data_IF_075039130590
#
_entry.id   IF_075039130590
#
_cell.length_a   1.000
_cell.length_b   1.000
_cell.length_c   1.000
_cell.angle_alpha   90.00
_cell.angle_beta   90.00
_cell.angle_gamma   90.00
#
_symmetry.space_group_name_H-M   'P 1'
#
loop_
_entity.id
_entity.type
_entity.pdbx_description
1 polymer ?
#
# COMPACT_ATOMS: atom_id res chain seq x y z
N UNK A 1 41.05 0.10 20.70
CA UNK A 1 39.31 0.18 20.61
C UNK A 1 38.71 -1.41 20.65
N UNK A 2 37.85 -1.52 21.51
CA UNK A 2 37.33 -3.27 21.72
C UNK A 2 36.07 -2.83 20.69
N UNK A 3 35.59 -4.05 20.09
CA UNK A 3 34.59 -3.61 18.59
C UNK A 3 33.74 -4.60 19.74
N UNK A 4 32.54 -4.80 19.78
CA UNK A 4 31.14 -5.91 21.02
C UNK A 4 30.76 -5.78 19.55
N UNK A 5 30.60 -6.96 19.38
CA UNK A 5 29.56 -7.82 18.45
C UNK A 5 28.31 -8.38 19.22
N UNK A 6 27.41 -7.17 18.75
CA UNK A 6 26.21 -7.58 19.62
C UNK A 6 25.05 -6.90 18.86
N UNK A 7 23.55 -6.99 19.35
CA UNK A 7 22.47 -6.36 18.98
C UNK A 7 22.40 -4.82 19.09
N UNK A 8 22.34 -3.62 18.17
CA UNK A 8 22.14 -2.35 18.88
C UNK A 8 20.85 -2.34 20.19
N UNK A 9 21.44 -1.76 21.17
CA UNK A 9 20.22 -1.71 21.86
C UNK A 9 19.06 -0.72 21.49
N UNK A 10 18.91 0.29 20.65
CA UNK A 10 17.79 0.66 20.21
C UNK A 10 17.09 0.12 19.88
N UNK A 11 17.11 -1.09 18.74
CA UNK A 11 16.41 -2.34 18.48
C UNK A 11 15.31 -3.17 19.17
N UNK A 12 16.06 -3.52 20.34
CA UNK A 12 14.64 -3.85 21.23
C UNK A 12 13.82 -2.84 21.96
N UNK A 13 14.37 -1.55 21.63
CA UNK A 13 13.48 -0.11 22.45
C UNK A 13 12.03 0.34 21.52
N UNK A 14 12.94 -0.14 19.98
CA UNK A 14 12.13 0.26 19.22
C UNK A 14 10.95 -0.55 19.00
N UNK A 15 11.60 -1.98 19.05
CA UNK A 15 10.44 -3.06 18.94
C UNK A 15 9.37 -2.86 19.37
N UNK A 16 8.97 -2.64 21.03
CA UNK A 16 8.55 -2.21 21.59
C UNK A 16 7.72 -0.93 21.93
N UNK A 17 6.57 -0.48 21.30
CA UNK A 17 5.91 0.67 21.18
C UNK A 17 5.30 1.49 22.47
N UNK A 18 5.48 1.86 22.97
CA UNK A 18 4.50 2.82 23.99
C UNK A 18 3.43 2.64 23.59
N UNK A 19 2.67 3.24 24.50
CA UNK A 19 0.74 3.26 24.63
C UNK A 19 0.67 4.36 23.95
N UNK A 20 1.19 5.68 23.75
CA UNK A 20 1.38 6.80 22.75
C UNK A 20 1.53 6.41 21.34
N UNK A 21 2.38 5.55 21.10
CA UNK A 21 2.33 5.34 19.94
C UNK A 21 1.65 4.17 19.40
N UNK A 22 0.91 3.61 20.07
CA UNK A 22 0.32 2.54 19.63
C UNK A 22 -1.16 3.31 19.40
N UNK A 23 -1.63 4.64 20.24
CA UNK A 23 -2.83 4.92 19.66
C UNK A 23 -3.05 6.08 18.97
N UNK A 24 -1.67 6.26 18.31
CA UNK A 24 -1.26 7.02 17.06
C UNK A 24 -1.58 6.30 16.39
N UNK A 25 -1.09 4.51 15.73
CA UNK A 25 -0.93 3.60 15.05
C UNK A 25 -2.24 3.38 14.96
N UNK A 26 -3.76 2.70 15.99
CA UNK A 26 -4.78 3.07 15.55
C UNK A 26 -5.33 4.14 14.89
N UNK A 27 -5.16 5.30 15.14
CA UNK A 27 -5.83 6.66 14.50
C UNK A 27 -5.10 6.42 13.24
N UNK A 28 -4.50 6.75 13.30
CA UNK A 28 -3.38 6.84 11.81
C UNK A 28 -3.96 5.25 10.86
N UNK A 29 -3.75 4.47 11.60
CA UNK A 29 -4.73 2.92 10.85
C UNK A 29 -5.57 3.15 10.48
N UNK A 30 -6.58 3.72 11.02
CA UNK A 30 -8.23 4.10 10.39
C UNK A 30 -8.37 5.35 9.42
N UNK A 31 -7.41 6.13 9.31
CA UNK A 31 -7.44 6.52 8.01
C UNK A 31 -6.85 6.43 7.19
N UNK A 32 -5.86 5.81 6.73
CA UNK A 32 -5.39 4.47 6.22
C UNK A 32 -6.34 3.99 5.78
N UNK A 33 -7.07 3.06 6.58
CA UNK A 33 -8.24 2.12 5.99
C UNK A 33 -9.55 3.14 4.92
N UNK A 34 -9.34 4.10 5.45
CA UNK A 34 -10.86 4.84 5.03
C UNK A 34 -10.11 5.85 3.76
N UNK A 35 -8.96 6.14 3.57
CA UNK A 35 -8.69 6.29 2.01
C UNK A 35 -8.41 4.61 1.04
N UNK A 36 -8.30 3.94 1.94
CA UNK A 36 -8.23 2.65 0.87
C UNK A 36 -9.62 2.18 0.33
N UNK A 37 -10.37 2.31 1.10
CA UNK A 37 -11.99 2.61 0.73
C UNK A 37 -12.15 3.48 -0.46
N UNK A 38 -11.83 4.99 -0.01
CA UNK A 38 -12.12 5.60 -1.40
C UNK A 38 -11.58 5.36 -2.61
N UNK A 39 -10.09 4.82 -2.69
CA UNK A 39 -9.48 4.30 -3.72
C UNK A 39 -10.23 3.06 -4.67
N UNK A 40 -10.32 1.87 -3.39
CA UNK A 40 -11.15 0.62 -4.39
C UNK A 40 -12.38 0.88 -4.65
N UNK A 41 -13.12 2.17 -4.00
CA UNK A 41 -14.12 2.96 -4.48
C UNK A 41 -14.07 3.14 -5.99
N UNK A 42 -13.36 3.69 -6.11
CA UNK A 42 -12.95 4.93 -7.57
C UNK A 42 -12.50 4.19 -8.48
N UNK A 43 -11.80 2.60 -8.22
CA UNK A 43 -11.44 1.45 -8.83
C UNK A 43 -12.36 0.94 -9.32
N UNK A 44 -13.35 0.26 -8.66
CA UNK A 44 -14.45 -0.25 -8.79
C UNK A 44 -15.53 0.35 -9.68
N UNK A 45 -15.51 1.74 -9.29
CA UNK A 45 -16.52 2.19 -10.22
C UNK A 45 -15.97 2.45 -11.51
N UNK A 46 -14.65 2.82 -11.62
CA UNK A 46 -13.98 2.98 -13.36
C UNK A 46 -13.81 2.07 -13.65
N UNK A 47 -13.87 0.82 -13.21
CA UNK A 47 -13.67 -1.00 -13.84
C UNK A 47 -15.13 -0.74 -14.45
N UNK A 48 -16.37 -1.09 -13.44
CA UNK A 48 -17.31 -1.35 -14.14
C UNK A 48 -17.75 -0.86 -15.35
N UNK A 49 -17.88 0.94 -15.03
CA UNK A 49 -18.38 2.04 -16.09
C UNK A 49 -17.17 1.48 -17.45
N UNK A 50 -16.44 0.52 -17.85
CA UNK A 50 -15.74 0.40 -18.51
C UNK A 50 -14.83 1.29 -18.72
N UNK A 51 -13.85 2.05 -18.04
CA UNK A 51 -12.59 2.62 -18.02
C UNK A 51 -11.62 1.83 -18.32
N UNK A 52 -10.90 2.47 -18.86
CA UNK A 52 -8.95 1.51 -19.24
C UNK A 52 -8.12 1.76 -18.16
N UNK A 53 -8.52 0.64 -16.96
CA UNK A 53 -7.56 0.72 -15.94
C UNK A 53 -6.62 -0.02 -15.95
N UNK A 54 -5.09 -0.13 -15.71
CA UNK A 54 -4.09 -1.41 -16.06
C UNK A 54 -3.86 -1.28 -14.42
N UNK A 55 -2.93 -2.49 -13.90
CA UNK A 55 -2.52 -2.25 -12.24
C UNK A 55 -1.50 -1.47 -12.14
N UNK A 56 -0.85 -0.62 -13.45
CA UNK A 56 -0.06 0.80 -12.80
C UNK A 56 -0.97 1.59 -12.46
N UNK A 57 -2.39 2.13 -12.86
CA UNK A 57 -2.72 2.82 -11.81
C UNK A 57 -3.42 3.04 -11.02
N UNK A 58 -3.34 1.41 -10.55
CA UNK A 58 -3.71 1.32 -9.20
C UNK A 58 -2.87 1.96 -7.97
N UNK A 59 -1.67 2.02 -7.93
CA UNK A 59 -0.92 3.16 -7.29
C UNK A 59 -0.93 4.12 -7.24
N UNK A 60 -1.13 4.99 -8.42
CA UNK A 60 -1.27 6.15 -8.49
C UNK A 60 -2.58 6.58 -7.65
N UNK A 61 -3.43 5.98 -7.64
CA UNK A 61 -5.24 5.75 -7.23
C UNK A 61 -4.92 6.04 -5.65
N UNK A 62 -4.50 4.51 -5.15
CA UNK A 62 -3.97 4.96 -3.94
C UNK A 62 -3.18 5.87 -3.25
N UNK A 63 -2.11 6.16 -3.76
CA UNK A 63 -1.21 6.64 -3.23
C UNK A 63 -2.07 8.40 -3.09
N UNK A 64 -2.54 8.95 -4.35
CA UNK A 64 -3.86 9.97 -4.58
C UNK A 64 -4.44 10.30 -3.28
N UNK A 65 -5.47 8.98 -2.67
CA UNK A 65 -6.34 9.09 -1.74
C UNK A 65 -5.26 9.13 -0.45
N UNK A 66 -4.35 8.47 -0.34
CA UNK A 66 -3.76 8.61 0.81
C UNK A 66 -3.13 10.15 1.30
N UNK A 67 -2.95 11.02 0.15
CA UNK A 67 -2.17 11.81 0.09
C UNK A 67 -3.20 12.96 0.71
N UNK A 68 -4.07 12.66 0.58
CA UNK A 68 -5.56 13.55 1.50
C UNK A 68 -5.85 13.64 2.73
N UNK A 69 -4.88 12.68 3.00
CA UNK A 69 -4.87 12.56 4.90
C UNK A 69 -3.90 13.11 5.40
N UNK A 70 -4.65 13.97 6.25
CA UNK A 70 -3.10 14.84 6.90
C UNK A 70 -2.36 13.80 7.46
N UNK A 71 -0.78 14.62 7.09
CA UNK A 71 0.24 14.09 7.87
C UNK A 71 0.94 13.00 6.62
N UNK A 72 0.28 12.49 6.23
CA UNK A 72 1.07 11.73 4.65
C UNK A 72 2.47 12.48 4.35
N UNK A 73 3.18 11.54 4.45
CA UNK A 73 4.79 11.61 3.98
C UNK A 73 5.27 11.14 2.67
N UNK A 74 4.90 9.60 2.33
CA UNK A 74 5.30 9.12 1.33
C UNK A 74 4.47 7.89 1.62
N UNK A 75 4.49 6.99 -0.13
CA UNK A 75 4.19 5.36 0.54
C UNK A 75 5.23 4.72 1.12
N UNK A 76 5.26 4.31 2.49
CA UNK A 76 6.11 3.11 2.55
C UNK A 76 6.75 2.34 2.16
N UNK A 77 6.34 1.55 0.78
CA UNK A 77 7.27 0.88 -0.49
C UNK A 77 6.13 0.84 -1.25
N UNK A 78 6.51 0.47 -2.66
CA UNK A 78 5.49 0.34 -3.83
C UNK A 78 4.57 -0.52 -4.06
N UNK A 79 3.29 0.13 -4.05
CA UNK A 79 2.37 -0.62 -4.18
C UNK A 79 2.73 -1.83 -5.36
N UNK A 80 2.14 -3.10 -4.98
CA UNK A 80 2.32 -4.30 -5.45
C UNK A 80 -0.06 -4.35 -5.84
N UNK A 81 0.38 -4.26 -6.95
CA UNK A 81 -1.23 -4.61 -7.91
C UNK A 81 -1.24 -5.58 -8.14
N UNK A 82 -1.76 -6.63 -8.46
CA UNK A 82 -1.59 -7.96 -9.19
C UNK A 82 -2.81 -8.77 -9.25
N UNK A 83 -3.06 -8.17 -10.93
CA UNK A 83 -4.26 -8.89 -11.31
C UNK A 83 -4.55 -10.15 -11.96
N UNK A 84 -5.72 -11.26 -11.81
CA UNK A 84 -5.69 -12.59 -12.06
C UNK A 84 -4.10 -13.18 -11.84
N UNK A 85 -3.73 -13.91 -12.75
CA UNK A 85 -2.21 -14.56 -12.69
C UNK A 85 -1.06 -13.89 -12.14
N UNK A 86 -0.95 -11.95 -12.27
CA UNK A 86 -0.06 -11.18 -11.57
C UNK A 86 -0.30 -11.49 -9.76
N UNK A 87 -1.40 -11.38 -9.48
CA UNK A 87 -1.67 -11.85 -8.18
C UNK A 87 -0.78 -12.55 -7.33
N UNK A 88 -0.31 -14.04 -8.39
CA UNK A 88 0.19 -14.90 -7.94
C UNK A 88 1.30 -14.67 -7.47
N UNK A 89 2.06 -13.69 -7.98
CA UNK A 89 3.55 -13.25 -7.90
C UNK A 89 4.13 -12.41 -6.48
N UNK A 90 4.47 -12.28 -5.25
CA UNK A 90 4.68 -12.05 -3.90
C UNK A 90 5.12 -10.79 -4.02
N UNK A 91 6.27 -10.76 -5.31
CA UNK A 91 7.15 -9.26 -4.79
C UNK A 91 6.54 -8.46 -6.34
N UNK A 92 5.50 -9.00 -6.83
CA UNK A 92 5.03 -8.59 -8.44
C UNK A 92 5.43 -6.77 -8.21
N UNK A 93 5.78 -6.49 -9.27
CA UNK A 93 5.46 -4.98 -9.80
C UNK A 93 5.09 -4.56 -11.29
N UNK A 94 3.70 -3.98 -11.78
CA UNK A 94 3.75 -3.71 -12.70
C UNK A 94 4.52 -3.14 -13.97
N UNK A 95 5.12 -2.62 -14.35
CA UNK A 95 6.09 -1.53 -15.37
C UNK A 95 4.97 -1.37 -16.64
N UNK A 96 5.30 -0.25 -17.49
CA UNK A 96 5.09 0.12 -18.59
C UNK A 96 4.94 -1.07 -19.98
N UNK A 97 6.20 -2.31 -19.81
CA UNK A 97 6.34 -3.57 -20.66
C UNK A 97 5.74 -4.59 -19.92
N UNK A 98 5.65 -4.35 -18.59
CA UNK A 98 4.31 -5.68 -18.41
C UNK A 98 3.27 -5.44 -17.60
N UNK A 99 2.26 -5.23 -17.58
CA UNK A 99 1.30 -4.41 -16.51
C UNK A 99 0.16 -5.59 -17.59
N UNK A 100 -1.11 -5.51 -16.77
CA UNK A 100 -2.29 -6.38 -16.69
C UNK A 100 -3.28 -5.18 -17.15
N UNK A 101 -4.43 -5.20 -18.07
CA UNK A 101 -5.54 -3.94 -18.12
C UNK A 101 -6.69 -4.92 -16.84
N UNK A 102 -6.90 -4.04 -15.99
CA UNK A 102 -8.38 -4.30 -14.98
C UNK A 102 -9.55 -4.43 -16.14
N UNK A 103 -9.93 -6.13 -15.13
CA UNK A 103 -11.78 -5.53 -15.79
C UNK A 103 -12.67 -6.65 -14.91
N UNK A 104 -13.77 -6.37 -14.53
CA UNK A 104 -15.04 -6.67 -13.68
C UNK A 104 -15.27 -8.10 -13.89
N UNK A 105 -14.16 -8.71 -13.73
CA UNK A 105 -14.38 -10.47 -13.52
C UNK A 105 -13.09 -11.26 -12.66
N UNK A 106 -12.35 -10.41 -12.51
CA UNK A 106 -11.02 -11.23 -12.29
C UNK A 106 -10.52 -10.71 -11.10
N UNK A 107 -10.12 -11.16 -10.28
CA UNK A 107 -8.95 -10.79 -8.81
C UNK A 107 -8.01 -10.15 -9.22
N UNK A 108 -7.67 -8.69 -8.17
CA UNK A 108 -6.72 -7.89 -7.83
C UNK A 108 -6.61 -8.06 -6.75
N UNK A 109 -5.21 -8.18 -6.56
CA UNK A 109 -4.26 -8.08 -5.05
C UNK A 109 -4.16 -7.05 -4.91
N UNK A 110 -3.43 -6.53 -3.99
CA UNK A 110 -3.11 -4.96 -3.37
C UNK A 110 -2.45 -5.20 -2.01
N UNK A 111 -1.37 -4.72 -2.25
CA UNK A 111 -0.31 -4.63 -1.14
C UNK A 111 0.50 -3.28 -1.06
N UNK A 112 -0.01 -2.36 0.32
CA UNK A 112 0.43 -1.14 -0.11
C UNK A 112 0.23 -0.73 1.17
N UNK A 113 1.00 0.53 1.32
CA UNK A 113 1.22 1.19 2.69
C UNK A 113 1.89 2.28 2.58
N UNK A 114 1.20 3.23 3.96
CA UNK A 114 2.08 4.76 3.52
C UNK A 114 1.27 5.49 4.77
#
# INVERSE_FOLDING_TARGET
>A
MQRIEASNPSTAVKARKSTCELDHWREVMARDGAALVRAFRQIDTRVRGGGQLSEMDVDDIICAERAREADFIAPSFATIAGYAANGALPHYRATPQHHAPLQARGLLLVDSGG
#
